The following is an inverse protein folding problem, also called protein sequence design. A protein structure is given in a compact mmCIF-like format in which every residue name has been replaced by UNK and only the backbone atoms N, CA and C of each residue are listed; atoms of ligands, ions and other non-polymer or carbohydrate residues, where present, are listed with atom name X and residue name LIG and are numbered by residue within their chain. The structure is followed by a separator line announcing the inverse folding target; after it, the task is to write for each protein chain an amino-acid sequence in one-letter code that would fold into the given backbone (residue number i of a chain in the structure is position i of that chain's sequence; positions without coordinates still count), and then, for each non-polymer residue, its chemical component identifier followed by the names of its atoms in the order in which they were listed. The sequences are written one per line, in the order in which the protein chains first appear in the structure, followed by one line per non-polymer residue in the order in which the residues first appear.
data_IF_415147029127
#
_entry.id   IF_415147029127
#
_cell.length_a   1.000
_cell.length_b   1.000
_cell.length_c   1.000
_cell.angle_alpha   90.00
_cell.angle_beta   90.00
_cell.angle_gamma   90.00
#
_symmetry.space_group_name_H-M   'P 1'
#
loop_
_entity.id
_entity.type
_entity.pdbx_description
1 polymer ?
#
# COMPACT_ATOMS: atom_id res chain seq x y z
N UNK A 1 -7.15 -40.55 -8.04
CA UNK A 1 -6.08 -40.04 -6.98
C UNK A 1 -7.16 -39.30 -6.03
N UNK A 2 -6.68 -39.94 -4.59
CA UNK A 2 -7.31 -38.67 -3.88
C UNK A 2 -6.29 -37.40 -3.62
N UNK A 3 -6.88 -36.71 -3.32
CA UNK A 3 -6.32 -35.37 -3.23
C UNK A 3 -5.65 -34.86 -1.68
N UNK A 4 -4.20 -34.49 -2.27
CA UNK A 4 -3.62 -34.50 -0.77
C UNK A 4 -3.79 -33.64 0.36
N UNK A 5 -4.62 -32.69 -0.22
CA UNK A 5 -5.23 -30.70 0.41
C UNK A 5 -6.59 -30.56 0.32
N UNK A 6 -7.00 -30.10 1.44
CA UNK A 6 -8.60 -29.65 1.71
C UNK A 6 -8.27 -28.26 0.81
N UNK A 7 -7.18 -27.64 0.63
CA UNK A 7 -6.99 -26.06 -0.14
C UNK A 7 -5.98 -26.14 -0.52
N UNK A 8 -5.58 -25.23 -1.30
CA UNK A 8 -4.62 -24.89 -2.34
C UNK A 8 -4.06 -22.84 -2.28
N UNK A 9 -3.44 -22.58 -1.60
CA UNK A 9 -3.79 -20.95 -1.17
C UNK A 9 -2.05 -20.59 -2.52
N UNK A 10 -2.72 -19.66 -3.49
CA UNK A 10 -1.58 -19.36 -4.41
C UNK A 10 -1.87 -17.87 -3.79
N UNK A 11 -0.51 -17.71 -3.39
CA UNK A 11 0.06 -16.23 -3.10
C UNK A 11 0.10 -16.33 -1.23
N UNK A 12 1.22 -16.49 -0.81
CA UNK A 12 1.68 -16.10 0.43
C UNK A 12 1.84 -14.70 0.81
N UNK A 13 1.19 -14.22 0.47
CA UNK A 13 0.71 -12.58 1.02
C UNK A 13 -0.21 -12.11 2.18
N UNK A 14 -0.48 -11.15 2.68
CA UNK A 14 -1.48 -10.95 3.65
C UNK A 14 -3.06 -11.36 3.55
N UNK A 15 -3.53 -11.69 2.47
CA UNK A 15 -4.46 -12.40 2.48
C UNK A 15 -4.82 -14.18 1.99
N UNK A 16 -3.96 -14.33 1.42
CA UNK A 16 -3.42 -15.69 1.88
C UNK A 16 -3.18 -16.27 2.94
N UNK A 17 -2.05 -15.19 3.84
CA UNK A 17 -2.12 -15.93 4.95
C UNK A 17 -3.28 -15.76 5.82
N UNK A 18 -3.81 -14.85 5.97
CA UNK A 18 -5.09 -14.81 6.83
C UNK A 18 -5.64 -16.43 6.62
N UNK A 19 -6.39 -16.59 5.48
CA UNK A 19 -7.18 -17.62 5.16
C UNK A 19 -6.32 -18.88 5.74
N UNK A 20 -4.90 -18.88 5.54
CA UNK A 20 -4.11 -20.53 5.92
C UNK A 20 -3.90 -20.70 7.32
N UNK A 21 -4.70 -19.36 8.12
CA UNK A 21 -4.30 -19.55 9.56
C UNK A 21 -5.42 -19.84 10.08
N UNK A 22 -6.77 -19.71 9.11
CA UNK A 22 -7.82 -19.92 9.72
C UNK A 22 -8.71 -21.15 9.29
N UNK A 23 -7.95 -21.86 8.23
CA UNK A 23 -8.16 -23.07 7.19
C UNK A 23 -7.38 -23.97 8.39
N UNK A 24 -5.90 -23.95 9.00
CA UNK A 24 -5.67 -24.86 9.71
C UNK A 24 -6.69 -24.86 11.15
N UNK A 25 -6.80 -23.93 11.52
CA UNK A 25 -7.73 -23.53 13.38
C UNK A 25 -9.06 -24.53 13.22
N UNK A 26 -9.35 -24.52 11.64
CA UNK A 26 -10.53 -24.96 11.11
C UNK A 26 -10.48 -26.57 11.24
N UNK A 27 -9.17 -27.28 11.10
CA UNK A 27 -8.36 -28.53 10.31
C UNK A 27 -8.67 -28.83 9.28
N UNK A 28 -7.95 -27.95 8.70
CA UNK A 28 -7.83 -28.17 7.07
C UNK A 28 -6.17 -28.72 6.94
N UNK A 29 -6.21 -29.13 5.87
CA UNK A 29 -4.99 -29.53 5.09
C UNK A 29 -4.42 -28.27 3.80
N UNK A 30 -3.46 -27.48 4.50
CA UNK A 30 -3.48 -26.47 3.52
C UNK A 30 -1.93 -26.65 2.36
N UNK A 31 -1.95 -26.25 1.24
CA UNK A 31 -0.41 -26.31 0.79
C UNK A 31 -0.66 -24.67 0.47
N UNK A 32 0.56 -24.08 0.79
CA UNK A 32 0.81 -22.29 0.28
C UNK A 32 1.91 -22.91 -0.97
N UNK A 33 1.79 -21.89 -2.46
CA UNK A 33 2.69 -21.69 -3.05
C UNK A 33 2.93 -20.13 -3.52
N UNK A 34 3.93 -19.98 -3.97
CA UNK A 34 4.29 -18.11 -4.28
C UNK A 34 5.20 -18.13 -5.59
N UNK A 35 5.01 -17.82 -5.99
CA UNK A 35 5.77 -17.66 -7.21
C UNK A 35 7.40 -16.92 -7.16
N UNK A 36 7.29 -15.78 -5.76
CA UNK A 36 8.29 -14.90 -5.93
C UNK A 36 9.22 -16.29 -4.79
N UNK A 37 10.74 -15.70 -4.39
CA UNK A 37 11.06 -16.67 -3.40
C UNK A 37 11.28 -16.27 -2.17
N UNK A 38 10.15 -15.54 -1.61
CA UNK A 38 9.68 -14.97 -0.35
C UNK A 38 8.18 -14.55 0.15
N UNK A 39 7.89 -14.90 1.02
CA UNK A 39 6.66 -14.76 1.70
C UNK A 39 6.49 -13.99 1.99
N UNK A 40 5.33 -13.33 2.71
CA UNK A 40 4.77 -11.95 2.49
C UNK A 40 4.09 -11.01 1.25
N UNK A 41 4.00 -11.53 0.14
CA UNK A 41 4.21 -10.77 -0.72
C UNK A 41 4.32 -8.85 -0.68
N UNK A 42 3.38 -8.28 -0.83
CA UNK A 42 3.96 -6.99 -0.85
C UNK A 42 4.63 -6.41 0.49
N UNK A 43 3.97 -7.10 1.65
CA UNK A 43 4.74 -6.34 2.63
C UNK A 43 6.01 -7.09 3.74
N UNK A 44 6.46 -7.70 2.38
CA UNK A 44 8.21 -8.34 2.61
C UNK A 44 9.13 -7.34 3.16
N UNK A 45 9.47 -7.60 4.20
CA UNK A 45 10.25 -6.92 4.80
C UNK A 45 11.98 -8.15 4.76
N UNK A 46 12.71 -7.32 4.38
CA UNK A 46 14.30 -7.99 4.10
C UNK A 46 15.11 -7.49 5.44
N UNK A 47 15.98 -8.05 6.67
CA UNK A 47 17.00 -7.73 7.40
C UNK A 47 17.64 -7.42 6.66
N UNK A 48 18.59 -6.08 6.60
CA UNK A 48 19.73 -5.72 6.08
C UNK A 48 20.73 -5.12 7.05
N UNK A 49 21.10 -5.77 7.98
CA UNK A 49 21.96 -5.11 9.12
C UNK A 49 21.09 -4.62 10.50
N UNK A 50 20.34 -5.78 10.53
CA UNK A 50 19.47 -5.35 11.49
C UNK A 50 18.06 -4.14 11.08
N UNK A 51 18.16 -3.80 10.02
CA UNK A 51 17.24 -2.77 9.43
C UNK A 51 16.28 -3.82 8.59
N UNK A 52 15.01 -4.03 9.30
CA UNK A 52 13.84 -4.03 8.00
C UNK A 52 13.56 -3.60 7.06
N UNK A 53 14.25 -3.58 5.63
CA UNK A 53 13.60 -3.07 5.16
C UNK A 53 12.71 -2.94 4.39
N UNK A 54 11.45 -2.13 4.02
CA UNK A 54 9.98 -2.53 2.95
C UNK A 54 10.44 -2.53 1.88
N UNK A 55 10.98 -3.91 1.01
CA UNK A 55 11.16 -3.57 -0.43
C UNK A 55 10.16 -3.17 -1.39
N UNK A 56 8.82 -2.91 -0.95
CA UNK A 56 7.76 -3.21 -2.20
C UNK A 56 7.14 -1.41 -1.75
N UNK A 57 7.87 -0.64 -1.06
CA UNK A 57 7.42 0.18 -0.82
C UNK A 57 7.35 0.39 1.15
N UNK A 58 7.23 1.92 1.44
CA UNK A 58 6.68 1.51 3.01
C UNK A 58 5.02 1.19 3.18
N UNK A 59 5.24 -0.01 4.09
CA UNK A 59 3.65 0.01 4.51
C UNK A 59 3.87 -0.20 6.19
N UNK A 60 2.85 0.99 6.98
CA UNK A 60 2.56 1.27 7.96
C UNK A 60 1.23 0.96 8.34
N UNK A 61 1.19 -0.21 9.42
CA UNK A 61 -0.63 -0.98 9.71
C UNK A 61 -1.63 0.42 10.21
N UNK A 62 -2.24 0.51 10.41
CA UNK A 62 -3.22 1.56 10.61
C UNK A 62 -4.68 0.79 9.95
N UNK A 63 -5.45 1.20 11.50
CA UNK A 63 -7.00 0.47 11.45
C UNK A 63 -8.17 1.36 12.06
N UNK A 64 -9.47 1.31 12.07
CA UNK A 64 -10.62 1.51 12.68
C UNK A 64 -11.36 0.53 13.21
N UNK A 65 -11.08 -0.76 12.67
CA UNK A 65 -11.79 -2.15 12.46
C UNK A 65 -11.03 -3.02 13.76
N UNK A 66 -11.53 -2.47 14.78
CA UNK A 66 -11.17 -3.27 16.28
C UNK A 66 -11.07 -5.14 16.13
N UNK A 67 -11.89 -5.56 15.09
CA UNK A 67 -11.83 -7.29 14.45
C UNK A 67 -10.41 -7.42 14.52
N UNK A 68 -9.95 -6.48 13.23
CA UNK A 68 -8.69 -6.16 12.92
C UNK A 68 -7.81 -6.34 13.17
N UNK A 69 -7.84 -5.33 14.47
CA UNK A 69 -6.34 -5.00 14.97
C UNK A 69 -6.01 -6.22 16.03
N UNK A 70 -7.39 -6.86 16.66
CA UNK A 70 -7.33 -7.87 17.59
C UNK A 70 -6.67 -9.41 16.84
N UNK A 71 -7.16 -9.42 15.54
CA UNK A 71 -6.68 -10.45 15.09
C UNK A 71 -5.13 -10.22 14.48
N UNK A 72 -4.76 -9.57 14.03
CA UNK A 72 -3.45 -9.41 13.48
C UNK A 72 -2.16 -8.92 14.84
N UNK A 73 -2.64 -8.66 15.97
CA UNK A 73 -1.57 -8.56 17.36
C UNK A 73 -1.70 -9.93 18.00
N UNK A 74 -2.68 -10.49 17.20
CA UNK A 74 -2.10 -12.17 17.60
C UNK A 74 -0.57 -12.67 17.21
N UNK A 75 -0.48 -11.86 16.41
CA UNK A 75 0.76 -12.80 15.16
C UNK A 75 2.48 -11.94 15.56
N UNK A 76 2.10 -10.31 16.07
CA UNK A 76 3.16 -9.69 16.21
C UNK A 76 2.52 -8.87 17.33
N UNK A 77 3.74 -8.34 18.03
CA UNK A 77 3.91 -7.32 18.99
C UNK A 77 3.73 -6.06 18.02
N UNK A 78 2.97 -4.55 18.34
CA UNK A 78 3.00 -3.10 17.06
C UNK A 78 3.68 -2.45 17.86
N UNK A 79 4.75 -2.02 17.78
CA UNK A 79 5.30 -0.95 17.86
C UNK A 79 4.60 -0.22 18.21
N UNK A 80 4.73 1.81 18.35
CA UNK A 80 4.14 3.22 18.44
C UNK A 80 4.15 4.02 17.16
N UNK A 81 5.19 3.46 16.27
CA UNK A 81 5.10 4.15 14.96
C UNK A 81 3.92 5.11 14.64
N UNK A 82 4.05 6.38 14.32
CA UNK A 82 2.93 7.36 13.99
C UNK A 82 3.55 7.96 12.70
N UNK A 83 3.06 7.41 12.03
CA UNK A 83 3.35 8.05 10.18
C UNK A 83 3.09 9.68 9.85
N UNK A 84 4.42 9.97 10.35
CA UNK A 84 4.59 11.87 10.22
C UNK A 84 5.19 11.96 9.02
N UNK A 85 4.85 12.19 8.02
CA UNK A 85 5.86 12.58 6.45
C UNK A 85 6.29 13.58 6.49
N UNK A 86 7.44 14.06 5.68
CA UNK A 86 7.66 15.46 5.29
C UNK A 86 7.82 15.87 3.85
N UNK A 87 7.33 17.23 3.76
CA UNK A 87 7.14 17.37 2.17
C UNK A 87 8.44 17.81 2.13
N UNK A 88 9.14 17.72 1.12
CA UNK A 88 10.45 18.48 0.69
C UNK A 88 10.03 19.00 -0.88
N UNK A 89 10.03 20.49 -0.78
CA UNK A 89 10.06 21.53 -1.82
C UNK A 89 10.75 22.59 -2.02
N UNK A 90 11.74 21.94 -3.33
CA UNK A 90 13.13 22.70 -2.94
C UNK A 90 14.19 23.01 -2.08
N UNK A 91 13.97 22.04 -1.34
CA UNK A 91 14.59 22.72 0.24
C UNK A 91 13.61 22.95 1.78
N UNK A 92 12.55 23.48 0.92
CA UNK A 92 11.38 24.07 2.11
C UNK A 92 10.87 22.84 2.47
N UNK A 93 10.79 22.29 3.77
CA UNK A 93 10.26 21.66 4.73
C UNK A 93 8.74 21.70 5.17
N UNK A 94 7.74 20.95 4.75
CA UNK A 94 6.57 21.29 5.38
C UNK A 94 5.97 19.72 5.78
N UNK A 95 5.24 20.28 6.98
CA UNK A 95 4.53 18.59 7.71
C UNK A 95 3.51 18.22 6.68
N UNK A 96 3.06 17.33 6.76
CA UNK A 96 2.04 16.28 5.61
C UNK A 96 1.51 15.60 7.13
N UNK A 97 -0.27 15.09 7.07
CA UNK A 97 -0.85 15.75 5.83
C UNK A 97 -0.72 17.60 6.30
N UNK A 98 -1.73 18.08 5.64
CA UNK A 98 -2.16 19.50 5.11
C UNK A 98 -2.21 20.18 7.07
N UNK A 99 -1.51 21.12 7.61
CA UNK A 99 -2.17 20.90 8.83
C UNK A 99 -1.36 22.29 9.51
N UNK A 100 -1.87 22.57 10.72
CA UNK A 100 -1.50 24.04 11.54
C UNK A 100 0.36 24.19 11.16
N UNK A 101 1.07 23.07 10.98
CA UNK A 101 2.42 23.35 10.92
C UNK A 101 2.76 23.79 10.12
N UNK A 102 1.92 23.36 8.66
CA UNK A 102 2.08 23.45 6.86
C UNK A 102 1.79 24.59 6.81
N UNK A 103 0.46 25.36 7.25
CA UNK A 103 0.46 26.43 7.27
C UNK A 103 1.00 27.31 7.98
N UNK A 104 1.68 27.54 9.06
CA UNK A 104 2.33 28.17 9.96
C UNK A 104 3.91 28.36 9.33
N UNK A 105 3.93 27.24 8.83
CA UNK A 105 5.60 27.35 7.98
C UNK A 105 5.18 28.20 6.31
N UNK A 106 4.29 27.87 5.76
CA UNK A 106 3.71 28.94 4.70
C UNK A 106 3.29 29.97 4.71
N UNK A 107 2.78 30.45 5.82
CA UNK A 107 1.88 31.65 5.44
C UNK A 107 2.42 32.54 6.72
N UNK A 108 3.06 31.93 8.16
CA UNK A 108 3.05 32.53 9.19
C UNK A 108 1.75 32.74 10.09
N UNK A 109 0.71 31.80 10.14
CA UNK A 109 -0.19 31.83 10.55
C UNK A 109 -0.25 31.00 11.84
N UNK A 110 -0.79 31.88 13.21
CA UNK A 110 -0.80 30.87 14.73
C UNK A 110 -2.22 30.48 14.36
N UNK A 111 -3.04 30.92 14.04
CA UNK A 111 -4.87 30.40 14.66
C UNK A 111 -5.18 29.61 13.81
N UNK A 112 -6.06 28.37 13.81
CA UNK A 112 -6.80 28.07 12.47
C UNK A 112 -7.92 29.08 12.19
N UNK A 113 -7.76 29.98 12.57
CA UNK A 113 -8.96 31.18 11.88
C UNK A 113 -8.34 32.02 10.90
N UNK A 114 -7.28 32.29 10.95
CA UNK A 114 -6.51 32.91 10.40
C UNK A 114 -5.67 31.68 8.87
N UNK A 115 -5.38 30.16 9.19
CA UNK A 115 -5.53 29.69 8.22
C UNK A 115 -6.94 29.26 7.04
N UNK A 116 -7.92 29.13 8.02
CA UNK A 116 -9.25 29.00 7.24
C UNK A 116 -9.21 30.33 6.45
N UNK A 117 -8.68 31.53 6.93
CA UNK A 117 -9.31 32.76 6.21
C UNK A 117 -8.11 32.62 4.83
N UNK A 118 -6.85 32.46 5.01
CA UNK A 118 -6.04 32.64 3.91
C UNK A 118 -6.05 31.12 3.42
N UNK A 119 -6.69 30.15 2.85
CA UNK A 119 -6.95 29.32 1.98
C UNK A 119 -8.47 29.86 1.04
N UNK A 120 -9.30 30.26 2.39
CA UNK A 120 -10.72 30.73 1.23
C UNK A 120 -10.37 32.02 0.49
N UNK A 121 -9.24 33.00 0.64
CA UNK A 121 -8.87 34.21 0.43
C UNK A 121 -7.95 33.46 -1.18
N UNK A 122 -6.99 32.58 -1.07
CA UNK A 122 -7.00 32.27 -2.25
C UNK A 122 -8.05 31.82 -3.06
N UNK A 123 -8.86 30.53 -2.64
CA UNK A 123 -10.05 30.04 -3.45
C UNK A 123 -10.91 31.44 -4.10
N UNK A 124 -11.00 32.31 -3.70
CA UNK A 124 -11.90 33.41 -3.81
C UNK A 124 -10.96 34.10 -4.65
N UNK A 125 -9.66 34.43 -4.95
CA UNK A 125 -8.77 34.82 -5.87
C UNK A 125 -8.68 33.98 -7.24
N UNK A 126 -8.65 32.89 -6.94
CA UNK A 126 -8.32 32.04 -7.86
C UNK A 126 -10.08 31.66 -8.85
N UNK A 127 -11.36 31.76 -8.34
CA UNK A 127 -12.45 32.42 -8.87
C UNK A 127 -13.31 31.27 -10.05
N UNK A 128 -12.77 30.03 -9.39
CA UNK A 128 -12.95 28.51 -9.82
C UNK A 128 -14.43 28.42 -9.38
N UNK A 129 -15.73 28.16 -10.19
CA UNK A 129 -16.66 27.65 -10.06
C UNK A 129 -17.12 26.67 -10.42
N UNK A 130 -16.47 25.44 -11.51
CA UNK A 130 -16.39 24.46 -11.77
C UNK A 130 -15.29 23.98 -12.45
N UNK A 131 -14.32 23.07 -11.87
CA UNK A 131 -12.68 22.80 -11.80
C UNK A 131 -13.56 21.80 -13.64
N UNK A 132 -12.46 22.37 -14.50
CA UNK A 132 -12.13 21.53 -15.51
C UNK A 132 -11.32 20.33 -15.45
N UNK A 133 -10.14 20.14 -14.72
CA UNK A 133 -9.15 19.95 -14.38
C UNK A 133 -8.62 19.47 -13.50
N UNK A 134 -7.43 18.83 -13.24
CA UNK A 134 -7.12 18.42 -11.68
C UNK A 134 -6.56 19.59 -11.01
N UNK A 135 -5.62 20.44 -12.00
CA UNK A 135 -5.56 21.79 -11.51
C UNK A 135 -6.44 23.01 -10.70
N UNK A 136 -7.32 23.11 -11.42
CA UNK A 136 -8.22 24.10 -10.66
C UNK A 136 -9.45 22.88 -10.16
N UNK A 137 -9.25 22.16 -9.48
CA UNK A 137 -10.15 20.68 -8.89
C UNK A 137 -9.22 21.12 -7.41
N UNK A 138 -7.49 21.07 -7.74
CA UNK A 138 -6.75 21.17 -6.54
C UNK A 138 -7.23 22.31 -5.32
N UNK A 139 -6.75 23.59 -6.81
CA UNK A 139 -6.64 25.04 -6.33
C UNK A 139 -8.08 25.64 -5.73
N UNK A 140 -9.23 24.93 -5.99
CA UNK A 140 -10.62 25.19 -5.64
C UNK A 140 -10.93 24.74 -4.01
N UNK A 141 -9.52 23.47 -3.77
CA UNK A 141 -10.15 22.94 -2.49
C UNK A 141 -8.95 22.93 -1.55
N UNK A 142 -7.88 23.55 -1.91
CA UNK A 142 -7.08 23.99 -0.50
C UNK A 142 -6.15 25.47 -1.01
N UNK A 143 -6.82 26.10 -2.15
CA UNK A 143 -5.95 27.33 -2.79
C UNK A 143 -4.66 27.20 -3.32
N UNK A 144 -4.19 28.05 -3.95
CA UNK A 144 -2.51 28.39 -4.71
C UNK A 144 -1.50 27.72 -4.71
N UNK A 145 -1.14 28.28 -3.23
CA UNK A 145 0.44 28.51 -2.22
C UNK A 145 0.05 26.64 -2.49
N UNK A 146 -0.86 26.04 -1.37
CA UNK A 146 -0.41 24.30 -1.41
C UNK A 146 -0.38 23.89 -2.30
N UNK A 147 -1.34 23.77 -3.31
CA UNK A 147 -1.38 23.52 -4.63
C UNK A 147 0.28 23.59 -5.26
N UNK A 148 0.80 24.64 -5.73
CA UNK A 148 1.92 24.76 -6.04
C UNK A 148 3.31 24.30 -6.10
N UNK A 149 3.10 24.19 -4.04
CA UNK A 149 4.68 23.95 -3.47
C UNK A 149 4.11 21.99 -2.82
N UNK A 150 2.79 21.88 -3.05
CA UNK A 150 2.38 20.46 -2.06
C UNK A 150 1.55 19.03 -3.06
N UNK A 151 1.48 19.08 -3.87
CA UNK A 151 0.19 18.70 -4.86
C UNK A 151 0.90 18.91 -6.23
N UNK A 152 1.31 19.98 -6.71
CA UNK A 152 1.90 19.84 -8.39
C UNK A 152 2.63 18.69 -9.07
N UNK A 153 3.70 19.49 -8.29
CA UNK A 153 4.73 18.28 -9.18
C UNK A 153 5.08 16.84 -8.60
N UNK A 154 4.29 16.55 -7.49
CA UNK A 154 4.44 14.99 -7.14
C UNK A 154 3.09 14.65 -7.87
N UNK A 155 2.18 14.90 -8.22
CA UNK A 155 1.20 14.37 -9.07
C UNK A 155 1.64 14.80 -10.40
N UNK A 156 2.28 15.71 -11.10
CA UNK A 156 3.08 15.40 -12.15
C UNK A 156 3.85 14.18 -12.54
N UNK A 157 4.61 13.79 -11.54
CA UNK A 157 5.60 13.07 -11.14
C UNK A 157 4.96 12.00 -11.28
N UNK A 158 3.85 11.29 -10.53
CA UNK A 158 3.08 10.60 -10.45
C UNK A 158 2.49 9.83 -11.55
N UNK A 159 2.23 10.84 -11.89
CA UNK A 159 1.00 10.22 -13.66
C UNK A 159 1.70 11.23 -14.86
N UNK A 160 2.83 11.28 -14.59
CA UNK A 160 3.65 11.44 -16.56
C UNK A 160 2.94 12.43 -16.83
N UNK A 161 1.97 13.46 -16.46
CA UNK A 161 1.56 14.33 -17.11
C UNK A 161 1.09 15.69 -16.23
N UNK A 162 1.23 16.87 -16.88
CA UNK A 162 0.59 18.42 -16.23
C UNK A 162 -0.98 18.20 -15.23
N UNK A 163 -0.73 18.62 -14.68
CA UNK A 163 -2.06 18.94 -13.38
C UNK A 163 -3.40 19.26 -14.86
N UNK A 164 -2.92 20.18 -15.50
CA UNK A 164 -3.95 20.61 -16.37
C UNK A 164 -4.44 19.61 -17.54
N UNK A 165 -3.86 18.68 -17.52
CA UNK A 165 -4.08 17.67 -18.66
C UNK A 165 -4.72 16.51 -18.18
N UNK A 166 -5.24 16.58 -17.09
CA UNK A 166 -5.50 15.40 -15.95
C UNK A 166 -7.13 15.69 -15.47
N UNK A 167 -8.16 14.74 -15.61
CA UNK A 167 -9.17 15.05 -14.98
C UNK A 167 -9.35 15.27 -13.71
N UNK A 168 -10.77 16.09 -13.17
CA UNK A 168 -10.68 16.28 -11.78
C UNK A 168 -11.11 15.42 -11.37
N UNK A 169 -11.89 14.46 -11.57
CA UNK A 169 -12.40 13.57 -10.70
C UNK A 169 -10.87 12.32 -9.58
N UNK A 170 -9.64 12.87 -10.45
CA UNK A 170 -9.01 12.43 -9.88
C UNK A 170 -7.87 12.78 -8.23
N UNK A 171 -8.92 13.87 -7.79
CA UNK A 171 -8.96 14.57 -6.23
C UNK A 171 -10.08 14.91 -6.23
N UNK A 172 -11.27 14.03 -5.57
CA UNK A 172 -12.38 14.05 -5.13
C UNK A 172 -12.42 15.33 -3.96
N UNK A 173 -11.48 15.36 -2.76
CA UNK A 173 -11.16 15.61 -1.61
C UNK A 173 -9.52 16.04 -1.58
N UNK A 174 -9.20 16.96 -0.69
CA UNK A 174 -7.95 16.82 -0.42
C UNK A 174 -8.39 17.56 1.49
N UNK A 175 -7.58 16.79 2.16
CA UNK A 175 -7.90 17.28 3.64
C UNK A 175 -6.83 18.18 3.85
N UNK A 176 -7.63 19.17 4.64
CA UNK A 176 -7.23 20.16 5.33
C UNK A 176 -7.55 19.91 7.09
N UNK A 177 -6.81 20.09 7.94
CA UNK A 177 -6.56 20.10 9.41
C UNK A 177 -6.48 21.35 9.60
N UNK A 178 -7.33 21.75 10.64
CA UNK A 178 -6.92 23.32 11.08
C UNK A 178 -6.53 22.79 12.59
N UNK A 179 -5.52 21.78 12.54
CA UNK A 179 -5.15 20.89 14.12
C UNK A 179 -3.41 20.92 14.08
N UNK A 180 -2.73 21.00 15.50
CA UNK A 180 -1.32 20.85 15.03
C UNK A 180 -1.38 19.14 15.31
N UNK A 181 -1.37 18.50 14.12
CA UNK A 181 -1.40 17.26 14.17
C UNK A 181 -0.54 16.40 12.97
N UNK A 182 0.12 16.25 13.23
CA UNK A 182 1.33 15.43 12.21
C UNK A 182 0.82 13.91 11.84
N UNK A 183 -0.04 13.36 13.01
CA UNK A 183 -0.81 12.33 12.55
C UNK A 183 -1.00 12.23 10.93
N UNK A 184 -0.55 11.21 9.64
CA UNK A 184 -0.79 11.65 8.92
C UNK A 184 -1.92 10.36 8.03
N UNK A 185 -2.37 9.17 9.21
CA UNK A 185 -3.54 8.63 9.21
C UNK A 185 -5.03 9.41 10.31
N UNK A 186 -6.02 8.61 10.57
CA UNK A 186 -6.97 9.14 11.01
C UNK A 186 -8.13 7.88 12.04
N UNK A 187 -6.49 6.79 12.11
CA UNK A 187 -6.79 5.72 12.94
C UNK A 187 -6.42 5.58 14.05
N UNK A 188 -7.30 4.94 14.72
CA UNK A 188 -7.57 4.40 16.03
C UNK A 188 -6.25 4.05 15.93
N UNK A 189 -5.70 2.88 15.55
CA UNK A 189 -4.68 1.71 15.60
C UNK A 189 -3.55 2.22 14.76
N UNK A 190 -2.29 1.75 14.61
CA UNK A 190 -1.31 1.98 13.77
C UNK A 190 -0.10 1.82 14.40
N UNK A 191 0.81 1.41 13.56
CA UNK A 191 2.04 0.81 14.51
C UNK A 191 2.80 0.07 13.24
N UNK A 192 4.10 -0.30 13.46
CA UNK A 192 4.83 -1.22 12.42
C UNK A 192 5.01 -2.64 13.58
N UNK A 193 4.98 -3.86 13.03
CA UNK A 193 5.10 -5.22 13.63
C UNK A 193 6.34 -5.39 13.96
N UNK A 194 6.91 -5.54 15.23
CA UNK A 194 7.90 -5.69 15.78
C UNK A 194 9.08 -6.80 15.16
N UNK A 195 9.84 -6.71 15.00
CA UNK A 195 10.51 -7.69 13.65
C UNK A 195 10.46 -7.75 12.59
N UNK A 196 9.43 -6.98 12.07
CA UNK A 196 9.25 -6.47 10.30
C UNK A 196 7.70 -7.62 10.15
N UNK A 197 7.27 -6.86 9.36
CA UNK A 197 6.50 -8.37 8.13
C UNK A 197 6.27 -9.56 8.23
N UNK A 198 7.64 -9.87 7.61
CA UNK A 198 7.67 -11.07 7.59
C UNK A 198 7.69 -11.97 8.25
N UNK A 199 8.30 -11.97 9.47
CA UNK A 199 7.83 -12.56 10.58
C UNK A 199 6.38 -12.49 11.25
N UNK A 200 5.96 -11.56 11.12
CA UNK A 200 4.36 -11.37 11.79
C UNK A 200 3.83 -12.36 10.49
N UNK A 201 3.79 -12.48 9.23
CA UNK A 201 3.57 -13.70 7.95
C UNK A 201 3.88 -14.98 8.33
N UNK A 202 5.31 -15.02 8.84
CA UNK A 202 5.72 -16.20 9.26
C UNK A 202 5.00 -16.77 10.25
N UNK A 203 4.40 -16.32 11.32
CA UNK A 203 3.84 -16.68 12.55
C UNK A 203 2.42 -17.60 12.21
N UNK A 204 1.86 -15.90 11.28
CA UNK A 204 0.15 -16.82 10.83
C UNK A 204 0.59 -18.36 9.92
N UNK A 205 1.40 -18.31 9.24
CA UNK A 205 1.91 -19.64 8.48
C UNK A 205 2.41 -20.91 8.69
N UNK A 206 2.85 -20.76 10.42
CA UNK A 206 3.34 -21.66 11.08
C UNK A 206 2.71 -23.07 10.56
N UNK A 207 3.51 -23.93 10.42
CA UNK A 207 3.18 -25.41 10.70
C UNK A 207 2.31 -26.01 9.54
N UNK A 208 2.62 -25.19 8.48
CA UNK A 208 2.07 -25.03 6.81
C UNK A 208 3.13 -25.29 6.07
N UNK A 209 2.58 -26.26 5.15
CA UNK A 209 4.07 -26.35 3.77
C UNK A 209 3.58 -25.43 2.86
N UNK A 210 5.20 -24.09 2.83
CA UNK A 210 5.03 -23.34 2.13
C UNK A 210 5.87 -23.56 0.84
N UNK A 211 5.69 -23.85 -0.44
CA UNK A 211 6.82 -23.81 -1.43
C UNK A 211 6.69 -22.15 -2.40
N UNK A 212 7.81 -21.56 -2.53
CA UNK A 212 8.64 -20.76 -3.02
C UNK A 212 8.96 -20.79 -4.19
N UNK A 213 8.85 -19.75 -5.44
CA UNK A 213 9.42 -19.80 -6.73
C UNK A 213 8.26 -20.89 -7.60
N UNK A 214 7.12 -21.16 -7.10
CA UNK A 214 6.29 -21.75 -8.06
C UNK A 214 5.38 -20.76 -8.47
N UNK A 215 5.20 -20.92 -10.08
CA UNK A 215 4.37 -20.33 -10.27
C UNK A 215 3.04 -21.45 -10.64
N UNK A 216 1.54 -21.02 -10.46
CA UNK A 216 0.68 -21.80 -10.04
C UNK A 216 0.42 -21.72 -11.82
N UNK A 217 0.56 -20.89 -12.34
CA UNK A 217 -0.58 -20.57 -13.81
C UNK A 217 0.85 -21.09 -14.60
N UNK A 218 1.72 -21.78 -14.52
CA UNK A 218 2.68 -22.57 -15.25
C UNK A 218 2.77 -23.99 -14.75
N UNK A 219 1.45 -24.57 -14.03
CA UNK A 219 1.93 -26.07 -13.48
C UNK A 219 0.22 -25.98 -12.87
N UNK A 220 -0.65 -25.21 -13.80
CA UNK A 220 -1.93 -25.11 -13.08
C UNK A 220 -2.56 -26.87 -12.92
N UNK A 221 -2.79 -27.26 -13.88
CA UNK A 221 -3.21 -28.57 -13.98
C UNK A 221 -2.28 -29.35 -12.42
N UNK A 222 -1.34 -29.49 -12.74
CA UNK A 222 -0.52 -29.94 -11.74
C UNK A 222 -1.11 -29.40 -9.92
N UNK A 223 -0.98 -28.23 -9.95
CA UNK A 223 -1.78 -27.92 -8.93
C UNK A 223 -3.18 -28.38 -8.60
N UNK A 224 -3.95 -28.38 -9.56
CA UNK A 224 -5.20 -28.27 -9.04
C UNK A 224 -5.67 -29.96 -8.98
N UNK A 225 -5.06 -30.69 -9.11
CA UNK A 225 -4.54 -32.17 -8.73
C UNK A 225 -4.49 -32.39 -7.36
N UNK A 226 -3.57 -31.57 -7.01
CA UNK A 226 -3.66 -31.59 -5.11
C UNK A 226 -4.61 -31.34 -4.19
N UNK A 227 -5.28 -30.42 -4.44
CA UNK A 227 -6.45 -29.85 -3.79
C UNK A 227 -7.70 -29.86 -4.14
N UNK A 228 -9.03 -29.92 -2.88
CA UNK A 228 -9.78 -29.68 -3.40
C UNK A 228 -10.72 -28.41 -4.04
N UNK A 229 -9.98 -27.39 -3.68
CA UNK A 229 -10.56 -25.83 -3.67
C UNK A 229 -8.84 -25.12 -3.80
N UNK A 230 -9.21 -24.25 -4.56
CA UNK A 230 -7.52 -22.87 -4.65
C UNK A 230 -8.42 -21.74 -3.90
N UNK A 231 -7.93 -21.08 -3.57
CA UNK A 231 -7.96 -19.72 -3.06
C UNK A 231 -6.81 -18.96 -3.56
N UNK A 232 -6.99 -18.08 -5.04
CA UNK A 232 -6.05 -17.70 -5.28
C UNK A 232 -6.19 -16.22 -5.45
N UNK A 233 -4.57 -15.81 -5.07
CA UNK A 233 -4.80 -14.07 -4.84
C UNK A 233 -3.83 -13.15 -5.85
N UNK A 234 -3.37 -13.84 -7.09
CA UNK A 234 -3.28 -13.54 -8.23
C UNK A 234 -3.87 -12.76 -9.04
N UNK A 235 -3.25 -12.07 -10.36
CA UNK A 235 -4.15 -11.55 -11.43
C UNK A 235 -5.58 -11.95 -11.71
N UNK A 236 -6.70 -11.70 -11.87
CA UNK A 236 -7.51 -12.48 -12.15
C UNK A 236 -7.94 -12.47 -13.55
N UNK A 237 -7.03 -11.23 -14.50
CA UNK A 237 -7.08 -11.41 -15.83
C UNK A 237 -5.87 -12.69 -16.23
N UNK A 238 -4.74 -12.68 -15.55
CA UNK A 238 -3.93 -13.59 -15.90
C UNK A 238 -4.03 -14.74 -15.75
N UNK A 239 -5.41 -15.31 -14.75
CA UNK A 239 -5.64 -16.47 -14.14
C UNK A 239 -6.57 -16.98 -15.65
N UNK A 240 -6.83 -16.24 -15.95
CA UNK A 240 -8.09 -16.42 -17.41
C UNK A 240 -7.51 -15.88 -19.09
N UNK A 241 -5.78 -16.45 -19.14
CA UNK A 241 -5.21 -16.23 -19.72
C UNK A 241 -5.38 -15.13 -20.41
N UNK A 242 -5.61 -13.36 -20.00
CA UNK A 242 -5.67 -12.32 -20.37
C UNK A 242 -6.79 -12.40 -21.69
N UNK A 243 -7.64 -13.31 -22.00
CA UNK A 243 -8.78 -13.55 -22.84
C UNK A 243 -9.30 -12.98 -23.34
N UNK A 244 -9.48 -11.22 -22.48
CA UNK A 244 -10.65 -10.16 -22.55
C UNK A 244 -9.53 -9.29 -22.83
N UNK A 245 -8.15 -9.12 -22.73
CA UNK A 245 -7.24 -7.84 -22.02
C UNK A 245 -6.97 -7.74 -21.39
N UNK A 246 -5.63 -6.93 -21.15
CA UNK A 246 -5.11 -6.77 -19.73
C UNK A 246 -6.10 -5.90 -18.63
N UNK A 247 -6.03 -5.99 -17.38
CA UNK A 247 -5.91 -5.07 -16.39
C UNK A 247 -5.13 -4.33 -16.47
N UNK A 248 -5.15 -2.77 -16.27
CA UNK A 248 -3.65 -1.87 -15.98
C UNK A 248 -3.89 -1.51 -14.49
N UNK A 249 -2.47 -1.81 -13.84
CA UNK A 249 -2.23 -1.26 -12.97
C UNK A 249 -1.40 -0.02 -12.81
N UNK A 250 -1.26 0.54 -11.89
CA UNK A 250 0.18 1.60 -11.35
C UNK A 250 1.21 0.74 -10.59
N UNK A 251 2.32 1.13 -11.29
CA UNK A 251 3.88 0.51 -10.75
C UNK A 251 4.64 1.55 -9.80
N UNK A 252 5.39 1.17 -9.21
CA UNK A 252 6.36 1.71 -8.42
C UNK A 252 8.11 1.20 -8.66
N UNK A 253 9.08 2.05 -9.07
CA UNK A 253 10.36 1.30 -8.53
C UNK A 253 11.12 1.80 -7.91
N UNK A 254 12.28 1.13 -6.91
CA UNK A 254 12.55 1.51 -5.81
C UNK A 254 13.89 1.11 -6.68
N UNK A 255 14.90 2.07 -5.62
CA UNK A 255 16.54 1.98 -5.65
C UNK A 255 16.86 2.16 -4.30
N UNK A 256 17.37 1.56 -3.93
CA UNK A 256 18.15 0.95 -2.28
C UNK A 256 18.89 0.98 -1.93
N UNK A 257 19.40 1.33 -1.16
CA UNK A 257 21.22 1.95 -0.83
C UNK A 257 21.29 1.78 0.81
N UNK A 258 22.60 1.01 1.38
CA UNK A 258 23.14 0.71 2.23
C UNK A 258 23.72 1.89 2.95
N UNK A 259 23.84 3.62 3.52
CA UNK A 259 24.45 4.11 3.95
C UNK A 259 25.71 3.74 5.40
N UNK A 260 26.80 4.01 5.06
CA UNK A 260 27.76 4.26 6.23
C UNK A 260 27.40 5.23 7.29
N UNK A 261 26.44 5.89 7.64
CA UNK A 261 25.99 6.68 8.74
C UNK A 261 24.59 6.45 9.13
N UNK A 262 24.71 6.70 10.61
CA UNK A 262 23.52 6.37 11.92
C UNK A 262 21.88 7.42 11.23
N UNK A 263 21.96 8.88 10.42
CA UNK A 263 20.89 8.89 10.06
C UNK A 263 20.89 9.78 8.75
N UNK A 264 19.79 9.77 7.86
CA UNK A 264 20.42 10.10 6.23
C UNK A 264 19.52 11.53 6.60
N UNK A 265 17.52 11.29 7.02
CA UNK A 265 16.88 12.72 6.83
C UNK A 265 16.03 12.81 7.63
N UNK A 266 16.45 11.85 8.71
CA UNK A 266 15.38 11.78 10.10
C UNK A 266 14.40 11.55 10.30
N UNK A 267 13.36 11.12 9.20
CA UNK A 267 12.66 10.68 9.46
C UNK A 267 12.39 9.36 8.54
N UNK A 268 11.64 8.71 8.67
CA UNK A 268 11.08 7.69 7.68
C UNK A 268 10.62 7.57 6.38
N UNK A 269 9.90 8.90 5.77
CA UNK A 269 9.12 9.26 4.92
C UNK A 269 9.24 10.77 4.34
N UNK A 270 10.14 11.23 3.57
CA UNK A 270 10.07 12.57 2.77
C UNK A 270 9.92 12.55 1.41
N UNK A 271 8.49 13.01 0.92
CA UNK A 271 7.98 13.42 0.28
C UNK A 271 8.66 14.09 -0.83
N UNK A 272 9.17 14.49 -1.83
CA UNK A 272 9.34 15.38 -2.93
C UNK A 272 8.59 15.95 -3.98
N UNK A 273 8.33 17.30 -3.44
CA UNK A 273 6.84 17.79 -4.17
C UNK A 273 7.33 18.47 -5.12
N UNK A 274 8.67 18.61 -5.44
CA UNK A 274 8.97 19.52 -6.53
C UNK A 274 8.96 18.43 -7.90
N UNK A 275 8.86 19.44 -9.13
CA UNK A 275 8.87 18.05 -10.61
C UNK A 275 10.01 17.97 -10.79
N UNK A 276 11.11 19.07 -10.27
CA UNK A 276 12.91 18.28 -10.88
C UNK A 276 13.44 17.46 -10.40
N UNK A 277 13.40 17.06 -9.06
CA UNK A 277 13.22 15.60 -8.61
C UNK A 277 13.43 14.71 -8.77
N UNK A 278 13.92 13.97 -9.48
CA UNK A 278 13.18 12.06 -9.95
C UNK A 278 12.28 11.16 -9.19
N UNK A 279 12.81 11.26 -8.26
CA UNK A 279 11.91 10.36 -6.85
C UNK A 279 10.89 11.03 -6.39
N UNK A 280 9.73 10.27 -6.01
CA UNK A 280 8.43 11.10 -5.70
C UNK A 280 8.91 10.88 -4.09
N UNK A 281 9.44 10.16 -3.43
CA UNK A 281 9.84 9.75 -2.27
C UNK A 281 11.13 9.59 -1.77
N UNK A 282 11.76 9.61 -0.34
CA UNK A 282 12.42 8.44 -0.07
C UNK A 282 12.31 8.23 1.44
N UNK A 283 12.63 6.81 1.47
CA UNK A 283 12.06 5.92 3.06
C UNK A 283 13.20 5.97 3.27
N UNK A 284 13.42 5.93 4.65
CA UNK A 284 14.38 5.84 5.70
C UNK A 284 14.48 4.86 6.39
N UNK A 285 13.95 3.61 6.30
CA UNK A 285 13.76 2.49 6.77
C UNK A 285 13.54 2.11 8.58
N UNK A 286 15.08 2.54 8.80
CA UNK A 286 15.48 2.02 10.50
C UNK A 286 14.59 2.91 10.90
N UNK A 287 14.06 3.74 10.70
CA UNK A 287 12.93 5.11 11.49
C UNK A 287 11.40 4.35 11.49
N UNK A 288 11.38 3.75 11.71
CA UNK A 288 10.21 2.25 10.99
C UNK A 288 9.87 2.18 12.66
N UNK A 289 11.08 1.72 13.13
CA UNK A 289 11.66 0.87 14.46
C UNK A 289 12.58 1.64 15.37
N UNK A 290 12.51 3.45 15.49
CA UNK A 290 13.19 4.38 15.95
C UNK A 290 14.84 4.22 15.91
N UNK A 291 15.34 3.79 14.87
CA UNK A 291 16.49 3.77 14.45
C UNK A 291 17.36 2.60 15.72
N UNK A 292 16.31 1.66 16.28
CA UNK A 292 16.93 0.58 17.33
C UNK A 292 17.02 -0.86 16.18
N UNK A 293 17.81 -1.69 16.51
CA UNK A 293 17.68 -3.20 16.52
C UNK A 293 16.54 -3.62 17.52
N UNK A 294 16.46 -5.26 17.44
CA UNK A 294 15.56 -5.86 17.81
C UNK A 294 15.78 -6.37 19.66
N UNK A 295 17.18 -5.67 19.88
CA UNK A 295 17.65 -5.64 21.36
C UNK A 295 17.97 -4.20 21.97
N UNK A 296 17.37 -3.25 21.24
CA UNK A 296 17.04 -1.81 21.27
C UNK A 296 18.40 -1.31 21.61
N UNK A 297 19.67 -1.13 20.65
CA UNK A 297 20.84 -0.70 20.70
C UNK A 297 20.65 0.02 19.26
N UNK A 298 21.24 1.15 19.24
CA UNK A 298 21.05 2.35 18.05
C UNK A 298 22.28 1.35 17.02
N UNK A 299 20.98 1.81 15.53
CA UNK A 299 21.91 1.12 14.60
C UNK A 299 22.86 2.10 14.13
N UNK A 300 23.69 1.59 13.89
CA UNK A 300 25.02 2.36 13.49
C UNK A 300 25.17 3.18 11.96
N UNK A 301 24.35 2.07 10.79
CA UNK A 301 24.12 2.52 9.39
C UNK A 301 22.42 2.45 9.62
N UNK A 302 22.48 3.33 7.97
CA UNK A 302 21.25 3.49 7.45
C UNK A 302 20.54 2.86 6.58
N UNK A 303 19.09 2.38 5.76
CA UNK A 303 18.67 1.76 4.35
C UNK A 303 18.04 2.86 4.20
N UNK A 304 17.99 3.53 2.95
CA UNK A 304 17.18 4.74 2.10
C UNK A 304 17.09 3.72 1.01
N UNK A 305 15.18 4.01 0.75
CA UNK A 305 14.87 3.42 -1.29
C UNK A 305 14.38 4.82 -1.24
N UNK A 306 14.68 5.12 -2.68
CA UNK A 306 14.39 6.26 -3.45
C UNK A 306 12.85 5.60 -4.25
N UNK A 307 11.98 6.03 -4.26
CA UNK A 307 10.74 5.44 -4.57
C UNK A 307 10.61 6.36 -6.18
N UNK A 308 10.05 5.80 -7.12
CA UNK A 308 10.00 6.34 -8.48
C UNK A 308 8.04 5.90 -9.05
N UNK A 309 7.88 6.92 -9.52
CA UNK A 309 6.69 6.42 -10.45
C UNK A 309 6.97 5.87 -11.29
N UNK A 310 6.22 4.63 -12.26
CA UNK A 310 6.41 4.16 -13.16
C UNK A 310 5.32 3.70 -13.86
N UNK A 311 5.13 3.70 -14.74
CA UNK A 311 3.95 2.80 -16.28
C UNK A 311 4.09 1.60 -15.72
N UNK A 312 3.10 0.77 -15.85
CA UNK A 312 2.84 -0.14 -15.71
C UNK A 312 2.85 -0.82 -17.39
N UNK A 313 4.05 -1.64 -17.64
CA UNK A 313 3.06 -2.92 -18.93
C UNK A 313 3.23 -4.29 -18.60
N UNK A 314 2.52 -4.69 -19.18
CA UNK A 314 1.94 -6.51 -19.25
C UNK A 314 3.47 -7.10 -19.13
N UNK A 315 3.57 -7.85 -17.97
CA UNK A 315 4.99 -8.20 -17.41
C UNK A 315 5.31 -7.90 -15.99
N UNK A 316 4.95 -6.62 -15.81
CA UNK A 316 5.58 -5.51 -14.55
C UNK A 316 4.73 -5.92 -13.10
N UNK A 317 5.71 -6.16 -12.27
CA UNK A 317 4.86 -6.12 -11.17
C UNK A 317 3.54 -5.56 -10.59
N UNK A 318 2.36 -5.77 -10.17
CA UNK A 318 1.03 -4.98 -10.44
C UNK A 318 1.36 -4.17 -9.14
N UNK A 319 0.80 -3.19 -8.96
CA UNK A 319 1.05 -2.75 -7.29
C UNK A 319 -0.65 -2.18 -6.40
N UNK A 320 -0.89 -1.29 -7.95
CA UNK A 320 -2.12 -0.74 -7.63
C UNK A 320 -3.03 -0.75 -8.78
N UNK A 321 -4.37 -1.17 -8.78
CA UNK A 321 -5.58 -1.42 -9.47
C UNK A 321 -5.80 0.11 -10.20
N UNK A 322 -5.87 0.13 -11.79
CA UNK A 322 -6.41 1.27 -11.99
C UNK A 322 -7.88 1.94 -12.07
N UNK A 323 -8.71 2.61 -10.97
CA UNK A 323 -10.18 2.57 -11.16
C UNK A 323 -10.64 3.74 -11.58
N UNK A 324 -10.53 2.98 -13.11
CA UNK A 324 -11.25 3.87 -14.37
C UNK A 324 -12.94 3.55 -14.78
N UNK A 325 -13.47 3.78 -15.36
CA UNK A 325 -14.70 3.07 -15.97
C UNK A 325 -14.07 2.03 -17.06
N UNK A 326 -13.09 2.02 -17.52
CA UNK A 326 -12.60 1.10 -18.75
C UNK A 326 -12.44 0.00 -17.82
N UNK A 327 -11.53 0.43 -16.98
CA UNK A 327 -10.58 -0.93 -16.17
C UNK A 327 -11.96 -1.61 -15.39
N UNK A 328 -12.58 -1.11 -14.38
CA UNK A 328 -14.15 -1.22 -13.96
C UNK A 328 -15.45 -2.36 -14.88
N UNK A 329 -15.49 -1.84 -15.92
CA UNK A 329 -16.02 -2.75 -17.19
C UNK A 329 -15.34 -4.02 -17.48
N UNK A 330 -14.15 -3.96 -17.86
CA UNK A 330 -13.43 -5.32 -18.09
C UNK A 330 -13.30 -6.16 -16.77
N UNK A 331 -13.17 -5.75 -15.62
CA UNK A 331 -12.86 -6.74 -14.36
C UNK A 331 -14.17 -7.05 -14.30
N UNK A 332 -15.36 -6.31 -14.32
CA UNK A 332 -17.13 -7.14 -14.52
C UNK A 332 -16.95 -8.38 -15.11
N UNK A 333 -16.08 -8.24 -16.27
CA UNK A 333 -16.35 -9.58 -17.25
C UNK A 333 -15.72 -10.72 -16.42
N UNK A 334 -13.73 -10.21 -16.41
CA UNK A 334 -13.58 -11.32 -15.63
C UNK A 334 -14.37 -11.69 -14.27
N UNK A 335 -14.62 -10.90 -13.57
CA UNK A 335 -15.59 -11.53 -12.56
C UNK A 335 -16.83 -12.52 -12.45
N UNK A 336 -17.58 -12.17 -13.68
CA UNK A 336 -18.53 -13.04 -14.50
C UNK A 336 -18.16 -14.47 -14.74
N UNK A 337 -16.45 -14.79 -15.34
CA UNK A 337 -16.03 -16.13 -15.33
C UNK A 337 -15.82 -16.31 -14.30
N UNK A 338 -15.07 -15.73 -13.01
CA UNK A 338 -14.79 -16.09 -11.94
C UNK A 338 -15.65 -16.79 -11.21
N UNK A 339 -17.02 -16.38 -11.26
CA UNK A 339 -18.25 -16.57 -10.77
C UNK A 339 -18.17 -18.07 -11.27
N UNK A 340 -18.52 -18.29 -12.61
CA UNK A 340 -18.14 -20.08 -13.03
C UNK A 340 -17.28 -21.16 -12.67
N UNK A 341 -16.07 -20.53 -11.91
CA UNK A 341 -15.29 -21.28 -11.56
C UNK A 341 -15.65 -22.08 -9.93
N UNK A 342 -16.27 -23.26 -9.75
CA UNK A 342 -16.79 -23.85 -8.61
C UNK A 342 -15.66 -23.88 -7.83
N UNK A 343 -14.25 -24.32 -8.03
CA UNK A 343 -13.37 -24.56 -7.60
C UNK A 343 -12.49 -23.57 -6.88
N UNK A 344 -12.51 -22.37 -7.80
CA UNK A 344 -11.65 -21.59 -7.29
C UNK A 344 -12.14 -20.46 -6.54
N UNK A 345 -11.80 -19.75 -5.61
CA UNK A 345 -12.05 -18.69 -4.87
C UNK A 345 -10.93 -17.47 -5.30
N UNK A 346 -11.32 -16.81 -5.92
CA UNK A 346 -10.51 -15.21 -6.25
C UNK A 346 -10.76 -14.52 -4.84
N UNK A 347 -9.40 -13.88 -4.70
CA UNK A 347 -9.31 -12.89 -3.22
C UNK A 347 -8.17 -11.84 -3.00
N UNK A 348 -8.25 -10.76 -2.56
CA UNK A 348 -7.26 -9.92 -2.66
C UNK A 348 -6.66 -9.01 -3.52
N UNK A 349 -6.36 -8.27 -3.28
CA UNK A 349 -6.10 -7.09 -4.38
C UNK A 349 -5.88 -7.01 -5.77
N UNK A 350 -5.40 -8.43 -6.14
CA UNK A 350 -5.24 -8.61 -7.70
C UNK A 350 -6.52 -9.44 -8.13
N UNK A 351 -6.85 -10.37 -7.27
CA UNK A 351 -7.89 -11.35 -7.56
C UNK A 351 -8.96 -10.48 -7.89
N UNK A 352 -9.61 -9.59 -6.61
CA UNK A 352 -10.59 -8.90 -6.43
C UNK A 352 -10.57 -7.30 -7.48
N UNK A 353 -9.34 -7.04 -8.32
CA UNK A 353 -8.98 -5.95 -8.41
C UNK A 353 -9.23 -4.59 -7.58
N UNK A 354 -9.16 -4.99 -6.71
CA UNK A 354 -8.94 -3.54 -6.00
C UNK A 354 -8.78 -2.95 -5.26
N UNK A 355 -8.33 -1.73 -4.66
CA UNK A 355 -7.17 -0.72 -3.70
C UNK A 355 -7.76 -1.60 -2.47
N UNK A 356 -6.83 -2.16 -1.77
CA UNK A 356 -7.04 -2.30 -0.62
C UNK A 356 -6.05 -1.56 0.56
N UNK A 357 -6.34 -1.04 1.57
CA UNK A 357 -5.11 -1.09 2.61
C UNK A 357 -5.02 -2.71 2.81
N UNK A 358 -3.83 -2.49 4.06
CA UNK A 358 -3.28 -3.90 4.63
C UNK A 358 -4.48 -4.75 5.52
N UNK A 359 -5.56 -3.92 6.23
CA UNK A 359 -6.49 -3.68 7.05
C UNK A 359 -7.59 -3.89 6.44
N UNK A 360 -7.95 -3.56 5.19
CA UNK A 360 -9.20 -3.99 4.31
C UNK A 360 -8.80 -5.46 3.45
N UNK A 361 -8.12 -6.01 3.50
CA UNK A 361 -7.14 -7.13 2.72
C UNK A 361 -7.56 -7.98 4.25
N UNK A 362 -7.20 -7.81 5.64
CA UNK A 362 -7.32 -8.87 6.30
C UNK A 362 -8.87 -8.92 6.40
N UNK A 363 -9.40 -7.99 6.57
CA UNK A 363 -11.21 -8.05 6.63
C UNK A 363 -11.88 -8.81 5.76
N UNK A 364 -11.15 -8.79 4.55
CA UNK A 364 -12.07 -9.24 3.19
C UNK A 364 -11.60 -10.69 3.40
N UNK A 365 -10.36 -10.99 3.76
CA UNK A 365 -10.27 -12.34 3.50
C UNK A 365 -10.42 -13.21 4.94
N UNK A 366 -11.13 -12.56 6.35
CA UNK A 366 -11.69 -12.93 6.96
C UNK A 366 -13.04 -13.23 7.30
N UNK A 367 -13.66 -12.32 5.95
CA UNK A 367 -15.60 -12.69 5.85
C UNK A 367 -15.12 -13.42 5.24
N UNK A 368 -14.09 -13.81 3.86
CA UNK A 368 -14.23 -14.78 2.85
C UNK A 368 -13.88 -16.20 3.91
N UNK A 369 -12.99 -16.72 5.02
CA UNK A 369 -12.95 -17.35 5.86
C UNK A 369 -14.14 -17.76 6.24
N UNK A 370 -14.76 -17.11 7.03
CA UNK A 370 -16.52 -16.85 7.61
C UNK A 370 -17.79 -17.61 6.77
N UNK A 371 -17.34 -17.66 5.52
CA UNK A 371 -18.52 -18.13 4.09
C UNK A 371 -17.96 -19.48 3.89
N UNK A 372 -16.51 -19.46 3.34
CA UNK A 372 -15.63 -20.64 3.20
C UNK A 372 -15.47 -21.95 4.23
N UNK A 373 -15.03 -21.71 5.21
CA UNK A 373 -14.91 -22.51 6.72
C UNK A 373 -16.18 -22.96 7.61
N UNK A 374 -16.89 -21.77 7.51
CA UNK A 374 -18.09 -21.94 8.72
C UNK A 374 -19.63 -22.46 8.02
#
# INVERSE_FOLDING_TARGET
MSKKYDYLVVGAGLYGAVFVHEAKEAGKSVLVIDKRPNIAGNVFTEDVEGIHVHKYGAHIFHTNNKKVWNYITRFAEFNRFTNSPVANYHGELYSLPFNMYTFNKMWGVVTPEEAAAKIEEQKKEAGIAEPKNLEEQAISLVGRDIFEKLIKGYTEKQWGRDCKDLPAFIIKRLPVRLTFDNNYFNALYQGIPVGGYTKMVANMLDGVEVRLGEDYLEKKAEYDALAEKVIYTGPIDAYFDYQMGYLEYRSVRFETELLDKSNFQGNAAVNYTDRETPWTRIIEHKWFEFGKDDEGNDLPKTVISREYSSEWKPGDEPYYPVNDEKNGALYSKYRELAQKEKKVVFGGRLGEYKYYDMDAVIASALDMCEKELG
#
